data_IF_817651884945
#
_entry.id   IF_817651884945
#
_cell.length_a   1.000
_cell.length_b   1.000
_cell.length_c   1.000
_cell.angle_alpha   90.00
_cell.angle_beta   90.00
_cell.angle_gamma   90.00
#
_symmetry.space_group_name_H-M   'P 1'
#
loop_
_entity.id
_entity.type
_entity.pdbx_description
1 polymer ?
#
# COMPACT_ATOMS: atom_id res chain seq x y z
N UNK A 1 -0.64 31.48 18.67
CA UNK A 1 -1.27 30.00 18.84
C UNK A 1 -1.47 29.68 17.37
N UNK A 2 -0.76 28.90 17.00
CA UNK A 2 -0.43 27.92 15.50
C UNK A 2 -1.53 27.16 15.07
N UNK A 3 -2.49 27.53 14.61
CA UNK A 3 -3.68 27.05 13.83
C UNK A 3 -2.98 26.35 12.53
N UNK A 4 -2.69 25.35 12.55
CA UNK A 4 -2.32 24.52 11.43
C UNK A 4 -2.56 23.15 11.55
N UNK A 5 -3.75 22.84 11.94
CA UNK A 5 -4.58 21.23 11.90
C UNK A 5 -4.50 20.72 10.52
N UNK A 6 -3.10 19.85 10.42
CA UNK A 6 -3.39 18.71 9.09
C UNK A 6 -4.11 18.08 9.59
N UNK A 7 -4.90 18.05 8.07
CA UNK A 7 -6.13 17.80 7.69
C UNK A 7 -6.07 16.09 7.90
N UNK A 8 -5.31 15.69 8.58
CA UNK A 8 -4.87 14.09 8.56
C UNK A 8 -6.02 13.63 9.08
N UNK A 9 -6.30 12.32 8.02
CA UNK A 9 -7.96 11.67 8.18
C UNK A 9 -7.63 10.75 9.69
N UNK A 10 -8.83 10.58 9.95
CA UNK A 10 -8.88 9.77 10.84
C UNK A 10 -8.59 7.73 10.25
N UNK A 11 -8.02 7.15 11.60
CA UNK A 11 -7.69 5.87 10.92
C UNK A 11 -9.04 5.45 10.74
N UNK A 12 -10.01 5.28 11.23
CA UNK A 12 -11.38 4.79 10.64
C UNK A 12 -12.06 5.06 9.62
N UNK A 13 -11.66 6.61 8.49
CA UNK A 13 -11.86 7.25 7.50
C UNK A 13 -10.80 6.69 6.04
N UNK A 14 -9.56 6.47 6.65
CA UNK A 14 -8.35 5.49 6.15
C UNK A 14 -9.05 4.12 5.57
N UNK A 15 -9.37 3.82 6.80
CA UNK A 15 -10.24 1.55 6.14
C UNK A 15 -11.07 2.31 5.63
N UNK A 16 -12.39 3.11 5.53
CA UNK A 16 -13.26 2.74 4.94
C UNK A 16 -13.32 3.36 3.73
N UNK A 17 -12.16 4.47 3.47
CA UNK A 17 -12.00 4.58 2.13
C UNK A 17 -10.61 3.34 1.19
N UNK A 18 -9.91 2.79 1.98
CA UNK A 18 -8.85 1.80 1.76
C UNK A 18 -10.27 0.43 1.27
N UNK A 19 -11.35 0.29 1.99
CA UNK A 19 -12.50 -0.98 1.76
C UNK A 19 -12.76 -0.62 0.17
N UNK A 20 -13.61 0.83 0.37
CA UNK A 20 -13.79 1.03 -1.00
C UNK A 20 -13.21 1.04 -2.23
N UNK A 21 -11.82 1.49 -1.85
CA UNK A 21 -11.11 1.40 -3.22
C UNK A 21 -11.01 -0.75 -3.12
N UNK A 22 -10.82 -1.10 -2.67
CA UNK A 22 -10.30 -3.02 -2.69
C UNK A 22 -12.05 -3.26 -3.10
N UNK A 23 -12.72 -2.79 -2.78
CA UNK A 23 -14.23 -3.37 -3.38
C UNK A 23 -14.39 -2.74 -5.16
N UNK A 24 -13.27 -1.74 -5.50
CA UNK A 24 -13.83 -1.19 -7.01
C UNK A 24 -13.59 -2.08 -7.73
N UNK A 25 -14.10 -1.77 -9.24
CA UNK A 25 -13.55 -3.10 -10.43
C UNK A 25 -12.12 -2.43 -10.43
N UNK A 26 -10.95 -1.35 -10.65
CA UNK A 26 -10.02 -1.29 -10.74
C UNK A 26 -9.46 -2.00 -10.17
N UNK A 27 -9.25 -2.44 -8.48
CA UNK A 27 -8.83 -3.10 -7.81
C UNK A 27 -9.14 -5.21 -7.90
N UNK A 28 -10.35 -4.86 -7.89
CA UNK A 28 -11.40 -6.29 -7.42
C UNK A 28 -10.39 -7.27 -8.71
N UNK A 29 -9.81 -7.08 -9.57
CA UNK A 29 -8.68 -8.13 -10.52
C UNK A 29 -7.60 -8.80 -10.35
N UNK A 30 -6.97 -7.87 -8.87
CA UNK A 30 -5.34 -8.44 -8.40
C UNK A 30 -5.53 -8.54 -7.28
N UNK A 31 -5.23 -9.30 -6.65
CA UNK A 31 -5.32 -10.02 -5.29
C UNK A 31 -3.90 -9.23 -4.70
N UNK A 32 -2.85 -9.33 -5.11
CA UNK A 32 -1.42 -9.11 -5.30
C UNK A 32 -1.72 -7.38 -5.17
N UNK A 33 -2.24 -6.49 -6.13
CA UNK A 33 -2.08 -4.77 -5.86
C UNK A 33 -3.43 -4.91 -4.28
N UNK A 34 -4.37 -5.61 -3.90
CA UNK A 34 -5.39 -5.36 -2.82
C UNK A 34 -4.60 -5.71 -2.15
N UNK A 35 -3.97 -6.69 -1.74
CA UNK A 35 -2.79 -7.16 -0.23
C UNK A 35 -1.92 -5.83 -0.22
N UNK A 36 -0.90 -5.90 -1.24
CA UNK A 36 -0.14 -4.43 -1.19
C UNK A 36 -0.97 -2.89 -0.67
N UNK A 37 -2.22 -2.47 -1.01
CA UNK A 37 -2.79 -1.18 -0.87
C UNK A 37 -2.97 -1.77 0.72
N UNK A 38 -3.68 -2.71 0.87
CA UNK A 38 -4.04 -2.63 2.35
C UNK A 38 -2.69 -2.88 3.42
N UNK A 39 -1.80 -3.57 2.89
CA UNK A 39 -0.64 -3.48 3.85
C UNK A 39 -0.21 -2.12 4.14
N UNK A 40 -0.22 -1.36 2.91
CA UNK A 40 0.75 0.09 3.10
C UNK A 40 -0.12 0.58 3.78
N UNK A 41 -1.52 0.96 3.75
CA UNK A 41 -2.42 1.76 4.62
C UNK A 41 -2.01 1.18 6.14
N UNK A 42 -2.30 0.21 6.27
CA UNK A 42 -2.25 -0.40 7.73
C UNK A 42 -0.93 -0.37 8.35
N UNK A 43 0.20 -0.37 7.55
CA UNK A 43 1.38 0.28 7.85
C UNK A 43 1.63 1.99 8.13
N UNK A 44 1.20 2.60 7.37
CA UNK A 44 1.05 3.98 7.34
C UNK A 44 0.37 4.40 8.76
N UNK A 45 -0.68 3.93 8.97
CA UNK A 45 -1.53 3.96 9.93
C UNK A 45 -0.76 3.74 11.56
N UNK A 46 0.07 2.36 11.34
CA UNK A 46 0.83 1.68 12.92
C UNK A 46 1.64 2.55 13.12
N UNK A 47 2.49 3.58 11.61
CA UNK A 47 4.09 3.64 11.79
C UNK A 47 4.27 4.60 10.73
N UNK A 48 3.51 5.68 11.17
CA UNK A 48 3.62 6.95 9.71
C UNK A 48 4.64 7.41 9.11
N UNK A 49 6.05 7.44 10.43
CA UNK A 49 7.34 7.99 10.08
C UNK A 49 8.36 7.22 9.66
N UNK A 50 7.67 5.56 8.96
CA UNK A 50 8.29 4.96 9.28
C UNK A 50 8.11 4.03 7.97
N UNK A 51 8.98 4.07 6.55
CA UNK A 51 8.43 3.08 5.74
C UNK A 51 8.67 1.83 5.69
N UNK A 52 7.48 0.96 5.43
CA UNK A 52 7.77 -0.66 5.26
C UNK A 52 8.81 -0.82 4.47
N UNK A 53 9.73 -1.47 5.08
CA UNK A 53 11.41 -2.68 4.31
C UNK A 53 10.81 -3.07 3.08
N UNK A 54 11.40 -2.82 1.87
CA UNK A 54 11.30 -3.78 0.56
C UNK A 54 11.15 -5.14 0.89
N UNK A 55 12.18 -5.83 1.28
CA UNK A 55 11.60 -7.03 1.86
C UNK A 55 10.65 -7.67 2.24
N UNK A 56 10.18 -6.77 3.54
CA UNK A 56 9.06 -7.02 3.95
C UNK A 56 7.89 -6.98 2.74
N UNK A 57 7.40 -6.33 2.40
CA UNK A 57 6.61 -5.91 1.54
C UNK A 57 6.88 -7.29 0.33
N UNK A 58 8.02 -7.60 -0.17
CA UNK A 58 8.03 -9.35 -0.87
C UNK A 58 7.75 -10.10 -0.06
N UNK A 59 8.41 -10.31 0.63
CA UNK A 59 8.13 -11.54 1.57
C UNK A 59 6.57 -12.00 2.49
N UNK A 60 6.39 -11.01 2.86
CA UNK A 60 4.98 -11.32 3.63
C UNK A 60 3.67 -11.07 2.97
N UNK A 61 3.99 -9.91 1.67
CA UNK A 61 2.96 -9.60 0.60
C UNK A 61 2.93 -10.19 -0.48
N UNK A 62 4.03 -10.01 -1.41
CA UNK A 62 4.01 -10.67 -2.72
C UNK A 62 4.30 -12.23 -3.09
N UNK A 63 4.59 -13.06 -1.57
CA UNK A 63 5.29 -14.42 -1.71
C UNK A 63 6.29 -14.60 -1.99
N UNK A 64 7.29 -13.91 -1.78
CA UNK A 64 8.79 -14.03 -2.34
C UNK A 64 8.91 -14.73 -1.24
N UNK A 65 10.54 -15.46 -1.76
CA UNK A 65 11.08 -16.84 -1.28
C UNK A 65 12.20 -15.84 -0.19
N UNK A 66 12.64 -16.18 1.01
CA UNK A 66 13.51 -15.59 1.70
C UNK A 66 14.72 -15.16 1.55
N UNK A 67 15.11 -15.59 0.38
CA UNK A 67 16.42 -15.58 -0.35
C UNK A 67 16.37 -13.99 -1.50
N UNK A 68 15.11 -13.59 -1.62
CA UNK A 68 14.71 -12.61 -2.23
C UNK A 68 15.47 -11.32 -2.04
N UNK A 69 16.57 -10.97 -3.46
CA UNK A 69 17.37 -9.96 -3.33
C UNK A 69 16.78 -8.74 -4.23
N UNK A 70 16.05 -7.52 -3.18
CA UNK A 70 15.80 -6.43 -3.86
C UNK A 70 16.72 -5.65 -5.24
N UNK A 71 18.36 -5.96 -5.32
CA UNK A 71 18.71 -5.25 -6.46
C UNK A 71 18.50 -6.53 -7.27
N UNK A 72 18.36 -7.46 -7.61
CA UNK A 72 18.06 -8.50 -8.62
C UNK A 72 16.28 -8.91 -9.18
N UNK A 73 15.60 -9.01 -7.89
CA UNK A 73 14.16 -9.06 -8.56
C UNK A 73 13.38 -7.12 -8.00
N UNK A 74 13.33 -7.12 -9.59
CA UNK A 74 12.36 -5.42 -9.47
C UNK A 74 10.47 -5.86 -9.28
N UNK A 75 10.42 -6.87 -8.36
CA UNK A 75 8.95 -7.04 -8.01
C UNK A 75 8.30 -6.12 -7.21
N UNK A 76 8.73 -5.83 -5.97
CA UNK A 76 7.88 -4.82 -5.19
C UNK A 76 8.16 -3.36 -5.88
N UNK A 77 8.83 -2.92 -6.96
CA UNK A 77 9.07 -1.95 -7.37
C UNK A 77 7.99 -1.76 -8.84
N UNK A 78 7.95 -2.67 -9.04
CA UNK A 78 6.64 -3.12 -10.68
C UNK A 78 5.16 -3.41 -9.73
N UNK A 79 4.92 -3.56 -8.64
CA UNK A 79 3.90 -3.94 -8.20
C UNK A 79 3.38 -2.43 -7.70
N UNK A 80 4.50 -1.86 -6.85
CA UNK A 80 4.27 -0.08 -6.53
C UNK A 80 4.01 0.77 -7.56
N UNK A 81 4.58 0.23 -8.71
CA UNK A 81 4.33 1.05 -9.61
C UNK A 81 2.93 1.07 -10.22
N UNK A 82 2.48 -0.41 -10.68
CA UNK A 82 1.00 -0.54 -10.96
C UNK A 82 0.37 -0.28 -10.08
N UNK A 83 0.23 -0.17 -8.62
CA UNK A 83 -0.33 0.43 -7.95
C UNK A 83 -1.11 1.72 -7.49
N UNK A 84 0.19 2.67 -8.21
CA UNK A 84 0.48 3.99 -7.95
C UNK A 84 -0.79 4.45 -9.90
N UNK A 85 -0.38 3.50 -10.58
CA UNK A 85 -0.90 3.41 -11.67
C UNK A 85 -2.93 3.04 -11.52
N UNK A 86 -2.98 2.13 -10.94
CA UNK A 86 -4.74 1.87 -10.40
C UNK A 86 -5.29 2.92 -9.47
N UNK A 87 -4.23 3.46 -8.73
CA UNK A 87 -4.81 4.43 -8.38
C UNK A 87 -5.22 5.70 -8.70
N UNK A 88 -4.10 6.29 -9.64
CA UNK A 88 -4.70 6.89 -10.72
C UNK A 88 -6.10 6.73 -11.48
N UNK A 89 -6.03 5.62 -11.88
CA UNK A 89 -7.22 5.66 -13.37
C UNK A 89 -8.34 5.46 -11.99
N UNK A 90 -8.35 5.38 -10.23
CA UNK A 90 -9.72 5.19 -9.79
C UNK A 90 -10.28 6.66 -9.57
N UNK A 91 -9.05 7.72 -9.44
CA UNK A 91 -9.28 8.60 -8.96
C UNK A 91 -9.54 9.80 -9.95
#
# INVERSE_FOLDING_TARGET
MENSGANTPDPEECREQLRKILESRTFRGSEALRNLLAFLVGWSLKSPETPPKEYVIATEVLGRPEDFDPHADPAVRVQVGRLRSKLTDYY
#
